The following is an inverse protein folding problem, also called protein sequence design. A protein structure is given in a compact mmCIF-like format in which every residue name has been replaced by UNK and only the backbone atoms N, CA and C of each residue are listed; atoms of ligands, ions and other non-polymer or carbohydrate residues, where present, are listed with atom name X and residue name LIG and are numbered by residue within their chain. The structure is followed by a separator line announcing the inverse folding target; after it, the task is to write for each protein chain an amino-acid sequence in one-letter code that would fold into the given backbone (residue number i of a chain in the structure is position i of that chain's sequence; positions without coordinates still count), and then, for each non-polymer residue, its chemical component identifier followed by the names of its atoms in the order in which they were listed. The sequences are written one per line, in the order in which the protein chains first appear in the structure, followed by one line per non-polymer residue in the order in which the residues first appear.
data_IF_528016990122
#
_entry.id   IF_528016990122
#
_cell.length_a   1.000
_cell.length_b   1.000
_cell.length_c   1.000
_cell.angle_alpha   90.00
_cell.angle_beta   90.00
_cell.angle_gamma   90.00
#
_symmetry.space_group_name_H-M   'P 1'
#
loop_
_entity.id
_entity.type
_entity.pdbx_description
1 polymer ?
#
# COMPACT_ATOMS: atom_id res chain seq x y z
N UNK A 1 -19.21 1.97 0.43
CA UNK A 1 -19.83 3.81 1.10
C UNK A 1 -20.18 4.36 -0.40
N UNK A 2 -21.25 5.53 -0.56
CA UNK A 2 -21.45 6.12 -1.77
C UNK A 2 -19.80 6.95 -2.14
N UNK A 3 -20.05 6.61 -3.58
CA UNK A 3 -18.59 7.31 -4.41
C UNK A 3 -19.44 8.99 -4.26
N UNK A 4 -18.89 9.62 -4.36
CA UNK A 4 -18.42 11.26 -4.43
C UNK A 4 -17.27 11.54 -4.76
N UNK A 5 -17.43 12.85 -5.47
CA UNK A 5 -16.37 13.39 -5.93
C UNK A 5 -14.38 13.55 -5.31
N UNK A 6 -15.18 13.05 -3.86
CA UNK A 6 -13.97 13.52 -2.86
C UNK A 6 -13.70 12.11 -2.58
N UNK A 7 -13.75 10.55 -2.73
CA UNK A 7 -13.53 9.67 -2.66
C UNK A 7 -13.34 8.65 -3.78
N UNK A 8 -13.90 9.30 -4.98
CA UNK A 8 -13.68 8.54 -6.25
C UNK A 8 -12.56 8.01 -6.63
N UNK A 9 -11.16 8.88 -6.54
CA UNK A 9 -9.96 8.54 -6.60
C UNK A 9 -9.44 7.81 -5.71
N UNK A 10 -9.68 7.83 -4.49
CA UNK A 10 -8.98 6.55 -3.48
C UNK A 10 -9.42 5.71 -3.73
N UNK A 11 -10.96 5.35 -3.78
CA UNK A 11 -11.43 4.01 -4.44
C UNK A 11 -10.76 3.34 -5.48
N UNK A 12 -10.78 4.01 -6.54
CA UNK A 12 -9.87 3.48 -7.64
C UNK A 12 -8.74 2.89 -7.59
N UNK A 13 -7.75 3.76 -6.43
CA UNK A 13 -6.23 3.61 -6.09
C UNK A 13 -6.51 2.59 -4.90
N UNK A 14 -7.51 2.24 -4.43
CA UNK A 14 -7.64 1.20 -3.06
C UNK A 14 -7.72 0.00 -4.16
N UNK A 15 -8.70 -0.10 -4.95
CA UNK A 15 -9.16 -0.93 -6.34
C UNK A 15 -7.81 -1.86 -6.98
N UNK A 16 -7.18 -0.80 -7.55
CA UNK A 16 -5.64 -0.78 -7.88
C UNK A 16 -4.70 -2.22 -6.88
N UNK A 17 -4.94 -1.44 -5.89
CA UNK A 17 -4.15 -2.16 -4.96
C UNK A 17 -4.42 -3.22 -4.79
N UNK A 18 -5.40 -3.69 -4.39
CA UNK A 18 -5.82 -5.04 -4.07
C UNK A 18 -5.92 -5.83 -5.27
N UNK A 19 -6.17 -5.50 -6.22
CA UNK A 19 -6.05 -6.81 -7.44
C UNK A 19 -4.63 -6.82 -7.57
N UNK A 20 -3.55 -5.49 -7.66
CA UNK A 20 -2.08 -5.85 -7.61
C UNK A 20 -2.21 -6.81 -6.60
N UNK A 21 -2.03 -6.88 -5.23
CA UNK A 21 -1.93 -8.14 -4.38
C UNK A 21 -2.23 -9.03 -4.43
N UNK A 22 -3.66 -8.84 -5.02
CA UNK A 22 -4.33 -10.45 -5.59
C UNK A 22 -3.26 -11.28 -6.88
N UNK A 23 -3.30 -10.50 -7.56
CA UNK A 23 -2.36 -10.93 -8.54
C UNK A 23 -1.35 -11.57 -8.18
N UNK A 24 -0.54 -11.18 -7.15
CA UNK A 24 0.90 -11.47 -6.76
C UNK A 24 0.42 -12.66 -5.80
N UNK A 25 -0.60 -12.70 -5.08
CA UNK A 25 -1.24 -14.02 -4.93
C UNK A 25 -1.48 -15.13 -5.40
N UNK A 26 -1.85 -15.43 -6.71
CA UNK A 26 -1.92 -15.80 -7.59
C UNK A 26 -1.00 -16.51 -8.26
N UNK A 27 0.17 -15.42 -9.03
CA UNK A 27 1.58 -15.93 -9.13
C UNK A 27 2.44 -16.74 -8.31
N UNK A 28 1.97 -16.63 -6.65
CA UNK A 28 2.78 -17.22 -5.70
C UNK A 28 2.01 -19.15 -5.49
N UNK A 29 0.81 -18.82 -5.90
CA UNK A 29 0.02 -20.01 -6.37
C UNK A 29 -1.13 -20.39 -4.93
N UNK A 30 -1.80 -19.14 -4.44
CA UNK A 30 -3.01 -19.30 -3.69
C UNK A 30 -4.03 -18.67 -4.42
N UNK A 31 -5.21 -19.01 -3.86
CA UNK A 31 -6.31 -18.19 -4.39
C UNK A 31 -6.72 -16.97 -3.56
N UNK A 32 -7.26 -16.03 -4.46
CA UNK A 32 -7.42 -14.85 -3.99
C UNK A 32 -8.98 -14.48 -4.44
N UNK A 33 -10.14 -13.91 -3.46
CA UNK A 33 -11.47 -13.57 -3.97
C UNK A 33 -11.74 -12.45 -2.94
N UNK A 34 -12.29 -11.49 -3.71
CA UNK A 34 -12.46 -10.24 -2.94
C UNK A 34 -14.08 -10.23 -2.40
N UNK A 35 -14.36 -10.07 -1.21
CA UNK A 35 -15.65 -9.90 -0.31
C UNK A 35 -16.57 -8.92 -0.67
N UNK A 36 -17.93 -9.05 -1.62
CA UNK A 36 -18.87 -8.73 -1.79
C UNK A 36 -20.09 -8.77 -1.04
N UNK A 37 -20.81 -8.13 0.09
CA UNK A 37 -20.64 -6.99 0.54
C UNK A 37 -19.07 -6.88 1.25
N UNK A 38 -18.80 -5.64 1.37
CA UNK A 38 -17.18 -5.10 1.86
C UNK A 38 -17.65 -4.53 2.99
N UNK A 39 -16.97 -5.38 3.87
CA UNK A 39 -17.87 -5.65 5.63
C UNK A 39 -15.91 -5.66 6.57
N UNK A 40 -14.98 -4.24 5.74
CA UNK A 40 -14.05 -3.92 6.49
C UNK A 40 -12.92 -5.56 6.19
N UNK A 41 -13.04 -5.95 5.10
CA UNK A 41 -11.66 -6.94 4.96
C UNK A 41 -11.81 -7.13 2.96
N UNK A 42 -10.92 -6.71 2.72
CA UNK A 42 -10.59 -6.80 1.21
C UNK A 42 -10.28 -8.23 0.92
N UNK A 43 -9.68 -8.90 0.55
CA UNK A 43 -9.60 -9.81 0.17
C UNK A 43 -9.48 -11.24 1.22
N UNK A 44 -10.49 -12.48 0.58
CA UNK A 44 -9.65 -13.74 1.53
C UNK A 44 -9.06 -14.56 0.36
N UNK A 45 -8.10 -14.97 1.63
CA UNK A 45 -6.54 -16.01 0.69
C UNK A 45 -6.85 -17.48 1.40
N UNK A 46 -6.49 -18.41 0.13
CA UNK A 46 -6.68 -19.88 0.38
C UNK A 46 -5.52 -20.30 -0.07
N UNK A 47 -4.94 -21.63 0.06
CA UNK A 47 -3.95 -22.66 -0.30
C UNK A 47 -4.71 -23.90 -0.50
N UNK A 48 -5.63 -23.70 -0.81
CA UNK A 48 -6.77 -25.05 -1.52
C UNK A 48 -6.18 -25.94 -2.39
N UNK A 49 -5.69 -25.62 -3.32
CA UNK A 49 -5.21 -26.19 -4.72
C UNK A 49 -3.72 -26.61 -3.61
N UNK A 50 -2.72 -25.74 -3.29
CA UNK A 50 -1.83 -26.47 -2.91
C UNK A 50 -2.20 -27.68 -1.60
N UNK A 51 -3.09 -27.34 -0.42
CA UNK A 51 -3.65 -28.67 0.39
C UNK A 51 -3.47 -29.68 -0.58
N UNK A 52 -4.38 -29.74 -1.41
CA UNK A 52 -4.98 -30.99 -2.60
C UNK A 52 -4.00 -31.38 -3.25
N UNK A 53 -3.25 -30.98 -3.92
CA UNK A 53 -1.93 -31.41 -4.75
C UNK A 53 -0.29 -31.19 -4.57
N UNK A 54 -0.15 -30.37 -3.19
CA UNK A 54 1.52 -30.63 -2.52
C UNK A 54 1.22 -31.66 -0.95
N UNK A 55 -0.22 -31.76 -0.64
CA UNK A 55 -0.58 -32.22 0.80
C UNK A 55 -0.32 -31.16 2.06
N UNK A 56 -0.54 -29.98 1.88
CA UNK A 56 -0.34 -28.54 2.58
C UNK A 56 -1.40 -28.65 3.49
N UNK A 57 -1.55 -28.51 4.76
CA UNK A 57 -2.29 -28.13 5.50
C UNK A 57 -3.70 -26.99 5.12
N UNK A 58 -4.65 -27.02 4.79
CA UNK A 58 -5.29 -25.97 4.42
C UNK A 58 -5.47 -24.73 5.43
N UNK A 59 -5.85 -23.50 4.75
CA UNK A 59 -5.78 -22.55 5.46
C UNK A 59 -6.48 -21.38 4.60
N UNK A 60 -6.83 -20.33 5.69
CA UNK A 60 -7.62 -19.38 5.19
C UNK A 60 -7.30 -17.92 5.59
N UNK A 61 -6.82 -16.84 4.88
CA UNK A 61 -6.35 -15.81 5.51
C UNK A 61 -7.56 -14.91 5.46
N UNK A 62 -7.39 -13.53 5.99
CA UNK A 62 -7.84 -12.25 5.74
C UNK A 62 -7.11 -11.31 5.30
N UNK A 63 -7.19 -10.23 4.43
CA UNK A 63 -6.44 -9.31 4.05
C UNK A 63 -7.07 -8.52 4.08
N UNK A 64 -6.56 -7.24 5.03
CA UNK A 64 -7.02 -5.70 4.30
C UNK A 64 -5.80 -4.83 3.94
N UNK A 65 -6.06 -4.02 2.87
CA UNK A 65 -5.71 -3.74 2.01
C UNK A 65 -5.64 -1.76 1.96
N UNK A 66 -4.23 -1.08 2.42
CA UNK A 66 -4.29 0.08 2.75
C UNK A 66 -3.53 0.51 1.53
N UNK A 67 -3.77 1.94 0.84
CA UNK A 67 -2.88 2.42 -0.53
C UNK A 67 -3.28 4.21 -0.19
N UNK A 68 -1.89 4.41 -0.40
CA UNK A 68 -1.45 5.79 -0.76
C UNK A 68 -0.68 6.14 -1.64
N UNK A 69 -0.70 7.78 -1.88
CA UNK A 69 0.76 7.96 -2.97
C UNK A 69 1.41 8.30 -2.23
N UNK A 70 2.81 7.95 -2.26
CA UNK A 70 4.43 8.65 -1.86
C UNK A 70 4.14 9.80 -2.72
N UNK A 71 4.55 10.95 -2.05
CA UNK A 71 4.47 12.14 -2.48
C UNK A 71 5.72 13.02 -1.72
N UNK A 72 6.78 13.15 -2.57
CA UNK A 72 8.33 13.83 -2.33
C UNK A 72 8.85 12.73 -1.20
N UNK A 73 8.66 11.67 -1.50
CA UNK A 73 9.23 10.29 -0.75
C UNK A 73 8.55 9.98 0.84
N UNK A 74 7.35 10.65 1.20
CA UNK A 74 6.55 10.35 1.96
C UNK A 74 4.88 10.18 1.88
N UNK A 75 4.44 9.15 2.76
CA UNK A 75 3.28 8.11 2.60
C UNK A 75 2.73 7.92 3.83
N UNK A 76 1.32 8.98 3.41
CA UNK A 76 0.43 8.79 4.95
C UNK A 76 -0.94 8.26 4.61
N UNK A 77 -1.10 6.77 5.35
CA UNK A 77 -2.31 6.29 5.58
C UNK A 77 -3.12 6.57 6.74
N UNK A 78 -4.34 6.62 6.88
CA UNK A 78 -5.29 6.48 7.96
C UNK A 78 -6.32 5.37 7.59
N UNK A 79 -6.37 5.59 8.66
CA UNK A 79 -7.15 4.11 9.64
C UNK A 79 -8.12 4.71 10.52
N UNK A 80 -9.87 4.04 10.22
CA UNK A 80 -10.21 4.49 11.76
C UNK A 80 -10.14 3.84 12.86
N UNK A 81 -9.75 4.48 14.28
CA UNK A 81 -9.41 3.90 15.50
C UNK A 81 -10.18 2.51 16.09
N UNK A 82 -11.50 1.87 15.19
CA UNK A 82 -12.18 0.97 15.38
C UNK A 82 -11.80 -0.19 14.60
N UNK A 83 -11.23 0.41 13.31
CA UNK A 83 -10.93 0.01 12.12
C UNK A 83 -9.74 -1.18 12.55
N UNK A 84 -8.70 0.06 13.45
CA UNK A 84 -7.29 -0.27 13.55
C UNK A 84 -7.49 -1.60 14.60
N UNK A 85 -8.06 -1.30 15.87
CA UNK A 85 -8.44 -1.99 16.69
C UNK A 85 -8.72 -3.84 16.12
N UNK A 86 -9.64 -3.68 15.42
CA UNK A 86 -10.44 -4.53 14.56
C UNK A 86 -9.21 -5.44 14.21
N UNK A 87 -8.54 -5.08 12.98
CA UNK A 87 -7.38 -5.78 12.54
C UNK A 87 -5.95 -6.44 13.18
N UNK A 88 -6.04 -5.44 14.06
CA UNK A 88 -4.99 -5.92 15.63
C UNK A 88 -5.22 -6.99 16.48
N UNK A 89 -6.52 -7.16 16.38
CA UNK A 89 -7.27 -8.25 17.53
C UNK A 89 -7.14 -9.54 17.05
N UNK A 90 -7.18 -10.38 15.93
CA UNK A 90 -7.86 -11.35 15.09
C UNK A 90 -6.33 -11.88 14.21
N UNK A 91 -5.81 -12.88 15.04
CA UNK A 91 -4.83 -13.58 13.86
C UNK A 91 -4.82 -13.74 12.95
N UNK A 92 -6.32 -14.28 12.22
CA UNK A 92 -6.48 -14.55 10.72
C UNK A 92 -6.19 -13.21 9.82
N UNK A 93 -6.45 -12.15 10.62
CA UNK A 93 -6.20 -10.65 9.61
C UNK A 93 -4.59 -10.59 9.25
N UNK A 94 -4.36 -10.16 8.35
CA UNK A 94 -2.94 -8.99 8.11
C UNK A 94 -3.54 -8.27 7.30
N UNK A 95 -2.66 -6.96 7.13
CA UNK A 95 -2.39 -5.58 6.65
C UNK A 95 -1.80 -5.94 5.31
N UNK A 96 -1.66 -5.08 4.47
CA UNK A 96 -1.10 -4.62 3.21
C UNK A 96 -0.90 -3.46 3.10
N UNK A 97 0.35 -2.81 3.29
CA UNK A 97 0.38 -0.97 2.79
C UNK A 97 0.82 -0.81 1.56
N UNK A 98 0.45 -0.49 0.83
CA UNK A 98 0.54 -0.25 -0.89
C UNK A 98 0.87 1.59 -0.79
N UNK A 99 2.15 1.65 -1.66
CA UNK A 99 2.39 3.05 -1.64
C UNK A 99 2.79 3.06 -3.41
N UNK A 100 2.02 4.07 -3.76
CA UNK A 100 2.03 4.51 -5.01
C UNK A 100 3.04 5.65 -5.54
N UNK A 101 3.79 5.37 -6.37
CA UNK A 101 4.81 6.48 -7.19
C UNK A 101 4.43 6.69 -8.42
N UNK A 102 3.87 8.11 -8.37
CA UNK A 102 3.09 7.90 -10.03
C UNK A 102 4.70 8.94 -10.37
N UNK A 103 4.00 8.25 -12.16
CA UNK A 103 5.54 8.32 -13.41
C UNK A 103 4.97 9.46 -14.02
N UNK A 104 4.95 10.70 -14.25
CA UNK A 104 4.54 11.78 -14.61
C UNK A 104 5.12 12.12 -16.25
N UNK A 105 4.92 11.82 -17.44
CA UNK A 105 5.38 12.31 -18.35
C UNK A 105 4.69 13.65 -19.12
N UNK A 106 5.20 14.93 -18.81
CA UNK A 106 4.96 16.29 -19.47
C UNK A 106 3.34 17.11 -19.21
N UNK A 107 2.54 18.08 -19.45
CA UNK A 107 1.36 18.51 -19.62
C UNK A 107 0.77 17.51 -21.02
N UNK A 108 -0.67 17.54 -19.73
CA UNK A 108 -1.61 16.61 -20.55
C UNK A 108 -1.64 17.04 -22.17
N UNK A 109 -0.85 17.10 -23.00
CA UNK A 109 -1.45 17.31 -24.71
C UNK A 109 -2.54 16.89 -24.93
N UNK A 110 -3.86 17.68 -25.20
CA UNK A 110 -4.96 16.93 -26.14
C UNK A 110 -4.51 16.09 -26.54
N UNK A 111 -5.97 15.39 -27.20
CA UNK A 111 -6.14 14.02 -27.79
C UNK A 111 -5.99 14.66 -29.33
N UNK A 112 -5.50 15.93 -29.91
CA UNK A 112 -4.98 15.87 -31.11
C UNK A 112 -4.08 14.96 -31.60
N UNK A 113 -3.91 13.41 -31.80
CA UNK A 113 -2.77 13.01 -32.28
C UNK A 113 -2.53 13.99 -34.01
N UNK A 114 -1.77 14.28 -33.60
CA UNK A 114 -0.17 15.04 -34.78
C UNK A 114 0.78 14.05 -35.10
N UNK A 115 1.01 13.34 -36.14
CA UNK A 115 1.94 12.36 -36.19
C UNK A 115 3.64 13.07 -35.67
N UNK A 116 3.61 12.74 -34.12
CA UNK A 116 4.33 13.03 -33.54
C UNK A 116 5.51 11.91 -32.89
N UNK A 117 6.83 11.70 -32.70
CA UNK A 117 7.69 10.27 -32.67
C UNK A 117 7.84 10.44 -31.30
N UNK A 118 7.26 9.47 -30.49
CA UNK A 118 7.25 9.40 -29.17
C UNK A 118 8.27 9.51 -28.54
N UNK A 119 9.41 8.93 -29.02
CA UNK A 119 10.94 8.50 -27.97
C UNK A 119 11.94 9.98 -28.23
N UNK A 120 11.40 11.12 -28.64
CA UNK A 120 12.45 12.34 -28.42
C UNK A 120 11.63 13.07 -27.07
N UNK A 121 10.31 12.19 -26.59
CA UNK A 121 9.56 13.19 -25.15
C UNK A 121 10.85 12.48 -24.07
N UNK A 122 11.03 11.03 -24.15
CA UNK A 122 11.38 11.00 -22.87
C UNK A 122 12.47 11.47 -22.08
N UNK A 123 13.20 11.89 -22.93
CA UNK A 123 14.78 12.66 -22.01
C UNK A 123 14.33 14.46 -21.70
N UNK A 124 13.13 15.12 -22.03
CA UNK A 124 12.86 15.86 -21.32
C UNK A 124 11.59 15.51 -20.88
N UNK A 125 10.90 14.59 -20.69
CA UNK A 125 10.01 14.25 -19.14
C UNK A 125 10.78 13.77 -17.99
N UNK A 126 12.16 13.23 -18.22
CA UNK A 126 12.80 12.75 -16.96
C UNK A 126 13.26 14.55 -16.32
N UNK A 127 13.67 15.11 -17.27
CA UNK A 127 13.56 16.95 -16.06
C UNK A 127 12.29 17.67 -15.96
N UNK A 128 11.40 17.04 -16.30
CA UNK A 128 9.93 17.25 -16.20
C UNK A 128 10.04 17.12 -15.01
N UNK A 129 9.84 15.72 -14.58
CA UNK A 129 9.67 14.51 -13.45
C UNK A 129 10.05 15.58 -11.93
N UNK A 130 10.95 16.27 -11.74
CA UNK A 130 11.49 16.73 -10.59
C UNK A 130 10.63 18.16 -10.52
N UNK A 131 9.96 18.40 -12.04
CA UNK A 131 9.39 20.15 -11.66
C UNK A 131 7.99 19.30 -11.29
N UNK A 132 7.45 18.40 -11.82
CA UNK A 132 5.89 17.61 -11.06
C UNK A 132 6.26 17.60 -9.53
N UNK A 133 7.06 16.69 -9.16
CA UNK A 133 7.26 15.95 -8.11
C UNK A 133 7.15 17.27 -6.95
N UNK A 134 7.61 18.65 -7.22
CA UNK A 134 7.49 19.96 -6.71
C UNK A 134 6.08 20.37 -6.64
N UNK A 135 5.47 19.95 -7.72
CA UNK A 135 4.10 21.08 -7.65
C UNK A 135 2.89 20.15 -7.88
N UNK A 136 3.01 18.81 -7.90
CA UNK A 136 2.25 17.76 -7.93
C UNK A 136 0.66 17.94 -6.27
N UNK A 137 1.73 18.45 -5.39
CA UNK A 137 0.70 19.09 -4.20
C UNK A 137 0.05 19.90 -4.18
N UNK A 138 0.38 21.11 -4.95
CA UNK A 138 -0.05 22.61 -5.42
C UNK A 138 -1.02 22.16 -6.25
N UNK A 139 -0.97 21.81 -7.29
CA UNK A 139 -2.24 21.32 -7.99
C UNK A 139 -2.91 20.35 -7.84
N UNK A 140 -3.23 19.43 -6.89
CA UNK A 140 -3.57 18.15 -6.46
C UNK A 140 -4.71 19.34 -5.82
N UNK A 141 -3.92 20.08 -4.49
CA UNK A 141 -4.61 20.76 -3.73
C UNK A 141 -5.77 21.91 -4.34
N UNK A 142 -5.14 22.39 -5.85
CA UNK A 142 -6.04 23.18 -6.36
C UNK A 142 -6.93 23.05 -6.76
N UNK A 143 -6.72 21.80 -7.89
CA UNK A 143 -7.71 20.91 -9.16
C UNK A 143 -8.56 19.97 -7.91
N UNK A 144 -8.23 19.19 -7.12
CA UNK A 144 -8.81 18.44 -6.38
C UNK A 144 -8.52 17.29 -6.61
N UNK A 145 -8.30 16.98 -8.28
CA UNK A 145 -8.84 15.97 -9.27
C UNK A 145 -6.98 15.46 -9.72
N UNK A 146 -6.61 14.42 -9.74
CA UNK A 146 -5.56 13.44 -10.42
C UNK A 146 -5.69 13.46 -11.60
N UNK A 147 -7.86 13.37 -12.48
CA UNK A 147 -7.32 13.15 -13.72
C UNK A 147 -6.84 14.11 -14.43
N UNK A 148 -6.43 15.14 -14.56
CA UNK A 148 -5.94 16.40 -14.98
C UNK A 148 -4.39 15.92 -15.33
N UNK A 149 -3.85 14.92 -14.86
CA UNK A 149 -2.22 14.47 -15.07
C UNK A 149 -2.17 13.16 -15.68
N UNK A 150 -1.55 12.99 -16.90
CA UNK A 150 -1.53 12.04 -17.76
C UNK A 150 -0.38 11.60 -17.11
N UNK A 151 -0.56 10.12 -16.63
CA UNK A 151 0.44 8.93 -15.58
C UNK A 151 0.78 7.92 -16.74
N UNK A 152 2.10 7.77 -17.12
CA UNK A 152 2.23 6.52 -18.06
C UNK A 152 2.34 5.37 -17.37
N UNK A 153 2.37 5.55 -15.76
CA UNK A 153 2.33 4.13 -15.22
C UNK A 153 2.35 4.65 -13.43
N UNK A 154 2.71 3.61 -12.30
CA UNK A 154 3.13 3.67 -11.37
C UNK A 154 3.99 2.64 -10.88
N UNK A 155 5.15 3.39 -9.55
CA UNK A 155 5.32 2.32 -9.60
C UNK A 155 4.94 2.31 -7.84
N UNK A 156 4.68 0.11 -7.52
CA UNK A 156 4.43 0.32 -6.06
C UNK A 156 5.34 -0.24 -5.09
N UNK A 157 5.43 0.14 -4.07
CA UNK A 157 6.20 -0.13 -2.76
C UNK A 157 5.20 -0.64 -1.72
N UNK A 158 5.33 -1.77 -1.16
CA UNK A 158 4.66 -2.64 -0.05
C UNK A 158 5.38 -2.94 0.92
N UNK A 159 4.62 -3.08 1.95
CA UNK A 159 5.23 -3.96 3.07
C UNK A 159 3.56 -4.54 3.78
N UNK A 160 3.79 -5.72 4.38
CA UNK A 160 2.84 -6.71 4.79
C UNK A 160 3.07 -6.33 6.27
N UNK A 161 1.98 -6.67 7.66
CA UNK A 161 2.13 -6.87 9.06
C UNK A 161 0.40 -7.72 9.01
N UNK A 162 1.08 -8.70 9.71
CA UNK A 162 0.45 -9.73 10.62
C UNK A 162 -0.52 -8.40 12.11
N UNK A 163 -1.04 -9.06 12.78
CA UNK A 163 -1.97 -9.24 13.94
C UNK A 163 -0.74 -8.25 14.73
N UNK A 164 0.15 -9.28 15.14
CA UNK A 164 1.24 -8.88 16.01
C UNK A 164 2.04 -8.09 15.82
N UNK A 165 2.68 -7.85 14.71
CA UNK A 165 3.46 -6.56 13.80
C UNK A 165 2.52 -5.65 14.53
N UNK A 166 1.47 -5.45 13.69
CA UNK A 166 0.50 -4.42 13.46
C UNK A 166 -0.11 -3.67 15.35
N UNK A 167 -0.26 -4.76 16.03
CA UNK A 167 -0.10 -4.13 17.73
C UNK A 167 0.70 -3.79 18.23
N UNK A 168 2.23 -4.09 17.74
CA UNK A 168 3.49 -3.60 18.25
C UNK A 168 3.40 -2.22 17.53
N UNK A 169 3.46 -2.08 16.39
CA UNK A 169 3.68 -1.09 15.95
C UNK A 169 2.49 0.34 16.35
N UNK A 170 1.40 0.17 17.38
CA UNK A 170 0.67 0.87 17.88
C UNK A 170 1.20 0.95 18.95
N UNK A 171 1.74 0.31 19.79
CA UNK A 171 2.34 -0.08 21.06
C UNK A 171 3.54 0.68 21.35
N UNK A 172 4.31 1.17 20.14
CA UNK A 172 5.33 1.57 19.71
C UNK A 172 5.64 2.87 19.24
N UNK A 173 4.41 3.25 18.84
CA UNK A 173 3.81 4.89 18.56
C UNK A 173 3.90 5.02 16.84
N UNK A 174 4.21 4.75 16.23
CA UNK A 174 4.06 4.56 14.84
C UNK A 174 2.47 5.25 14.10
N UNK A 175 1.48 4.77 14.95
CA UNK A 175 -0.15 5.63 14.85
C UNK A 175 -0.04 7.22 15.42
N UNK A 176 -0.08 8.07 14.83
CA UNK A 176 -0.58 9.07 15.52
C UNK A 176 -1.80 9.21 15.28
N UNK A 177 -2.17 10.38 16.32
CA UNK A 177 -3.93 10.77 16.34
C UNK A 177 -3.88 11.94 15.74
N UNK A 178 -4.82 11.97 14.51
CA UNK A 178 -5.47 12.87 13.68
C UNK A 178 -6.89 13.22 13.67
N UNK A 179 -6.64 14.69 13.06
CA UNK A 179 -8.47 15.34 12.98
C UNK A 179 -8.34 15.79 11.62
N UNK A 180 -8.91 14.58 10.51
CA UNK A 180 -8.99 15.24 9.31
C UNK A 180 -10.56 15.60 8.64
N UNK A 181 -11.02 16.41 8.62
CA UNK A 181 -12.36 17.01 7.47
C UNK A 181 -13.53 16.58 8.98
N UNK A 182 -12.88 16.64 10.24
CA UNK A 182 -13.83 16.54 11.26
C UNK A 182 -13.87 14.72 12.28
N UNK A 183 -13.25 14.28 11.47
CA UNK A 183 -13.44 12.61 11.88
C UNK A 183 -11.85 12.96 12.35
N UNK A 184 -12.33 11.80 13.48
CA UNK A 184 -10.46 11.35 14.20
C UNK A 184 -9.83 9.87 13.70
N UNK A 185 -9.06 10.05 13.33
CA UNK A 185 -8.10 8.59 12.62
C UNK A 185 -6.69 8.43 12.93
N UNK A 186 -6.60 7.09 12.52
CA UNK A 186 -5.05 7.16 13.10
C UNK A 186 -4.32 7.22 11.45
N UNK A 187 -3.10 7.61 12.33
CA UNK A 187 -2.14 8.00 11.02
C UNK A 187 -0.64 7.45 10.82
N UNK A 188 -0.51 6.40 9.91
CA UNK A 188 0.63 5.71 9.55
C UNK A 188 1.54 6.21 8.22
N UNK A 189 2.67 6.60 9.26
CA UNK A 189 3.61 7.58 8.40
C UNK A 189 4.62 6.57 7.82
N UNK A 190 4.99 6.62 6.33
CA UNK A 190 5.98 5.72 6.10
C UNK A 190 6.93 7.21 5.08
N UNK A 191 8.42 7.11 4.58
CA UNK A 191 9.26 7.62 3.66
C UNK A 191 10.02 6.44 2.97
N UNK A 192 10.22 6.52 1.55
CA UNK A 192 10.80 5.83 1.04
C UNK A 192 12.20 6.79 0.85
N UNK A 193 13.33 5.87 0.66
CA UNK A 193 14.95 6.47 0.89
C UNK A 193 15.36 5.37 0.05
N UNK A 194 15.62 5.47 -1.13
CA UNK A 194 16.07 4.75 -2.85
C UNK A 194 15.08 3.45 -2.92
N UNK A 195 15.33 1.95 -1.85
CA UNK A 195 14.63 0.73 -1.53
C UNK A 195 14.40 0.68 -0.44
N UNK A 196 14.66 1.38 0.62
CA UNK A 196 13.99 1.31 1.74
C UNK A 196 12.50 1.76 2.06
N UNK A 197 11.65 0.98 2.94
CA UNK A 197 10.77 1.42 3.35
C UNK A 197 10.81 2.18 4.94
N UNK A 198 10.69 3.35 5.06
CA UNK A 198 11.32 3.81 6.77
C UNK A 198 9.87 4.05 7.29
N UNK A 199 9.65 3.51 8.20
CA UNK A 199 8.44 3.44 9.33
C UNK A 199 8.97 5.15 9.91
N UNK A 200 7.95 5.91 10.42
CA UNK A 200 8.32 7.30 11.29
C UNK A 200 7.37 7.20 12.65
N UNK A 201 8.26 7.18 13.67
CA UNK A 201 6.92 7.35 14.80
C UNK A 201 7.75 8.57 15.44
N UNK A 202 7.43 9.41 16.74
CA UNK A 202 8.13 10.29 17.53
C UNK A 202 9.29 10.52 17.58
N UNK A 203 9.79 9.12 18.14
CA UNK A 203 11.32 8.90 18.43
C UNK A 203 12.09 9.01 17.10
N UNK A 204 11.67 8.47 16.03
CA UNK A 204 12.82 8.43 14.57
C UNK A 204 12.34 7.72 13.58
N UNK A 205 13.19 7.21 12.36
CA UNK A 205 12.11 6.23 11.68
C UNK A 205 13.52 5.15 11.11
N UNK A 206 12.51 4.20 11.06
CA UNK A 206 12.28 2.86 11.37
C UNK A 206 12.48 1.85 9.77
N UNK A 207 13.97 1.62 9.55
CA UNK A 207 13.39 0.96 8.16
C UNK A 207 12.87 -0.38 8.46
N UNK A 208 11.76 -0.96 7.24
CA UNK A 208 11.44 -1.96 7.60
C UNK A 208 12.25 -3.37 7.01
N UNK A 209 11.24 -4.13 7.70
CA UNK A 209 12.72 -5.18 7.06
C UNK A 209 11.90 -5.93 5.93
N UNK A 210 13.11 -5.87 4.77
CA UNK A 210 12.74 -6.75 3.43
C UNK A 210 11.70 -8.09 3.77
N UNK A 211 12.53 -9.05 4.69
CA UNK A 211 11.30 -10.18 4.77
C UNK A 211 9.71 -9.86 5.15
N UNK A 212 9.18 -8.46 5.23
CA UNK A 212 7.75 -8.09 5.46
C UNK A 212 7.34 -7.41 4.36
N UNK A 213 8.34 -7.42 3.51
CA UNK A 213 7.64 -7.06 1.67
C UNK A 213 7.45 -8.48 0.89
N UNK A 214 7.69 -9.25 1.35
CA UNK A 214 7.78 -11.17 0.68
C UNK A 214 6.37 -11.67 1.60
N UNK A 215 5.67 -11.62 0.87
CA UNK A 215 3.89 -12.75 1.31
C UNK A 215 4.83 -13.71 1.69
N UNK A 216 5.83 -14.72 1.69
CA UNK A 216 6.19 -15.70 1.50
C UNK A 216 6.28 -15.80 3.20
N UNK A 217 6.74 -14.66 4.42
CA UNK A 217 7.05 -14.61 5.91
C UNK A 217 5.44 -15.11 5.99
N UNK A 218 4.17 -15.29 5.39
CA UNK A 218 2.91 -15.21 5.96
C UNK A 218 2.88 -16.96 5.73
N UNK A 219 3.07 -17.60 5.11
CA UNK A 219 2.48 -18.98 4.01
C UNK A 219 3.60 -19.57 4.53
N UNK A 220 5.10 -19.55 4.35
CA UNK A 220 6.16 -20.51 4.63
C UNK A 220 7.21 -20.18 5.39
N UNK A 221 6.77 -21.53 6.52
CA UNK A 221 8.06 -21.47 7.62
C UNK A 221 9.63 -21.44 7.51
N UNK A 222 10.08 -20.57 8.17
CA UNK A 222 11.59 -20.47 7.95
C UNK A 222 12.22 -19.88 9.32
N UNK A 223 13.50 -19.84 9.64
CA UNK A 223 13.85 -19.29 11.00
C UNK A 223 13.99 -17.98 11.49
N UNK A 224 13.86 -16.76 9.92
CA UNK A 224 13.43 -15.12 10.22
C UNK A 224 12.01 -15.09 9.97
N UNK A 225 11.18 -16.16 9.78
CA UNK A 225 9.46 -16.16 10.15
C UNK A 225 9.63 -16.49 11.09
N UNK A 226 9.99 -16.88 12.10
CA UNK A 226 9.39 -17.35 13.80
C UNK A 226 9.63 -15.93 14.17
N UNK A 227 10.66 -14.95 13.98
CA UNK A 227 10.75 -13.35 14.36
C UNK A 227 10.17 -12.77 13.87
N UNK A 228 9.46 -12.74 12.83
CA UNK A 228 8.75 -11.71 11.70
C UNK A 228 7.08 -12.16 12.36
N UNK A 229 6.83 -13.40 12.52
CA UNK A 229 5.87 -13.56 13.49
C UNK A 229 5.34 -13.54 14.35
N UNK A 230 6.70 -13.47 15.54
CA UNK A 230 6.57 -12.85 16.75
C UNK A 230 6.15 -11.25 16.58
N UNK A 231 6.13 -10.54 15.69
CA UNK A 231 5.91 -9.49 15.83
C UNK A 231 7.26 -8.44 14.96
N UNK A 232 8.37 -8.89 14.85
CA UNK A 232 9.11 -8.16 14.14
C UNK A 232 8.93 -7.31 13.28
N UNK A 233 9.24 -5.98 12.52
CA UNK A 233 8.80 -5.80 11.27
C UNK A 233 9.78 -4.31 10.71
N UNK A 234 10.98 -3.91 11.81
CA UNK A 234 11.82 -3.54 11.51
C UNK A 234 13.15 -4.15 12.08
N UNK A 235 14.48 -3.38 11.82
CA UNK A 235 15.59 -3.45 12.09
C UNK A 235 16.08 -3.74 13.66
N UNK A 236 15.08 -2.69 14.56
CA UNK A 236 15.55 -2.97 16.00
C UNK A 236 14.86 -4.16 16.13
N UNK A 237 14.07 -5.29 15.86
CA UNK A 237 13.74 -6.42 16.32
C UNK A 237 14.36 -7.23 15.84
N UNK A 238 15.67 -6.98 15.56
CA UNK A 238 16.39 -8.40 15.29
C UNK A 238 17.29 -8.52 15.95
#
# INVERSE_FOLDING_TARGET
MPLDELNYENFFLGNAAEYWVASQLYFHGFEAGKYSPDFGIDLVVTNAARSKFKGEELWTRFLQIKSSFLVQGAARIYVDPGELDYLASESGISSVYCFFTPRIEGEPQSFDRGDFEPWRASLEAEMDQNFYDTHFHARKQEIGCLSTFDFKGFDLDYFWMNNRQLNRSIEEGFWSDEWVKGKHLKMLRAEKLEDEILLVNHVGKYPVIRETRNMYYLYKRSKSSDKVEQGAFNFDHY
#
